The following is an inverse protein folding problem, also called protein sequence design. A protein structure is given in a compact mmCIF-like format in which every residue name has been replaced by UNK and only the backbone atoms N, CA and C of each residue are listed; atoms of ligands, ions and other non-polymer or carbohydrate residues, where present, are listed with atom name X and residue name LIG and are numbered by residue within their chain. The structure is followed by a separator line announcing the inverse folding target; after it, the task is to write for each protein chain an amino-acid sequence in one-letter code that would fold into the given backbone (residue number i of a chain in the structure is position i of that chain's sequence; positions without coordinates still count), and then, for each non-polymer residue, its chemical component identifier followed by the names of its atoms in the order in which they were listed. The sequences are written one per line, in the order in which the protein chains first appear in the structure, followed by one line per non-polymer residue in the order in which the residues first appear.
data_IF_057247138953
#
_entry.id   IF_057247138953
#
_cell.length_a   1.000
_cell.length_b   1.000
_cell.length_c   1.000
_cell.angle_alpha   90.00
_cell.angle_beta   90.00
_cell.angle_gamma   90.00
#
_symmetry.space_group_name_H-M   'P 1'
#
loop_
_entity.id
_entity.type
_entity.pdbx_description
1 polymer ?
#
# COMPACT_ATOMS: atom_id res chain seq x y z
N UNK A 1 -14.90 -16.15 -21.63
CA UNK A 1 -13.59 -16.16 -22.14
C UNK A 1 -12.44 -14.97 -21.73
N UNK A 2 -13.44 -13.38 -22.39
CA UNK A 2 -12.76 -11.88 -21.65
C UNK A 2 -12.93 -11.36 -20.14
N UNK A 3 -14.19 -11.90 -19.63
CA UNK A 3 -14.63 -11.62 -18.58
C UNK A 3 -13.44 -11.33 -17.36
N UNK A 4 -12.91 -12.60 -17.33
CA UNK A 4 -12.14 -12.79 -16.66
C UNK A 4 -11.37 -11.49 -16.34
N UNK A 5 -10.15 -11.45 -17.76
CA UNK A 5 -9.35 -10.81 -18.30
C UNK A 5 -9.69 -9.12 -17.99
N UNK A 6 -10.79 -8.75 -18.00
CA UNK A 6 -11.55 -7.45 -17.69
C UNK A 6 -11.23 -7.08 -16.66
N UNK A 7 -11.40 -7.83 -15.69
CA UNK A 7 -11.78 -8.07 -14.09
C UNK A 7 -10.49 -7.63 -13.39
N UNK A 8 -9.82 -8.36 -13.86
CA UNK A 8 -7.98 -8.77 -13.70
C UNK A 8 -7.70 -7.23 -13.67
N UNK A 9 -7.37 -6.74 -15.00
CA UNK A 9 -7.25 -5.87 -15.63
C UNK A 9 -7.84 -4.09 -14.91
N UNK A 10 -8.79 -4.61 -14.24
CA UNK A 10 -9.58 -3.52 -13.06
C UNK A 10 -8.79 -3.41 -11.85
N UNK A 11 -8.91 -4.60 -11.68
CA UNK A 11 -7.74 -4.76 -10.05
C UNK A 11 -6.15 -4.17 -10.62
N UNK A 12 -5.87 -4.44 -11.28
CA UNK A 12 -4.26 -3.60 -11.43
C UNK A 12 -4.64 -2.25 -11.42
N UNK A 13 -5.67 -1.73 -12.00
CA UNK A 13 -5.84 -0.43 -12.47
C UNK A 13 -6.38 0.30 -10.99
N UNK A 14 -6.38 -0.52 -10.03
CA UNK A 14 -6.91 -0.22 -9.10
C UNK A 14 -5.76 0.43 -7.93
N UNK A 15 -4.83 -0.87 -8.26
CA UNK A 15 -3.50 -0.60 -7.39
C UNK A 15 -2.98 0.53 -7.85
N UNK A 16 -2.45 0.48 -9.38
CA UNK A 16 -1.64 1.25 -10.20
C UNK A 16 -2.10 3.07 -9.80
N UNK A 17 -3.65 3.48 -9.37
CA UNK A 17 -3.77 4.52 -8.77
C UNK A 17 -3.37 4.50 -7.74
N UNK A 18 -3.72 3.51 -6.42
CA UNK A 18 -3.62 3.62 -5.13
C UNK A 18 -1.62 4.42 -5.25
N UNK A 19 -1.33 3.28 -5.46
CA UNK A 19 0.41 3.55 -5.90
C UNK A 19 0.85 5.13 -6.29
N UNK A 20 0.04 5.30 -7.15
CA UNK A 20 0.04 6.92 -7.67
C UNK A 20 -0.38 7.73 -6.51
N UNK A 21 -1.06 7.56 -5.80
CA UNK A 21 -1.49 8.34 -4.92
C UNK A 21 -0.46 8.54 -3.68
N UNK A 22 -0.16 7.43 -3.23
CA UNK A 22 0.91 7.17 -1.97
C UNK A 22 2.14 8.11 -2.77
N UNK A 23 2.20 7.78 -3.53
CA UNK A 23 3.80 8.73 -4.26
C UNK A 23 3.60 10.41 -4.63
N UNK A 24 2.07 10.83 -4.76
CA UNK A 24 1.69 12.15 -4.74
C UNK A 24 2.00 12.56 -3.52
N UNK A 25 1.49 11.56 -1.94
CA UNK A 25 1.09 12.02 -0.77
C UNK A 25 2.89 12.26 -0.41
N UNK A 26 3.67 11.38 -0.48
CA UNK A 26 4.96 11.51 -0.52
C UNK A 26 6.12 12.60 -1.19
N UNK A 27 5.64 13.05 -2.15
CA UNK A 27 6.04 14.24 -2.86
C UNK A 27 5.25 15.75 -1.87
N UNK A 28 4.29 15.16 -1.59
CA UNK A 28 3.80 16.69 -1.44
C UNK A 28 4.24 16.90 0.20
N UNK A 29 4.77 15.73 0.62
CA UNK A 29 4.87 15.97 2.49
C UNK A 29 6.99 16.71 2.19
N UNK A 30 7.27 16.38 0.85
CA UNK A 30 8.47 16.77 0.40
C UNK A 30 8.59 18.52 0.71
N UNK A 31 7.08 19.02 -0.06
CA UNK A 31 7.11 20.39 -0.32
C UNK A 31 6.53 20.96 0.98
N UNK A 32 5.98 20.44 2.07
CA UNK A 32 5.37 21.21 3.43
C UNK A 32 6.38 21.14 4.37
N UNK A 33 6.96 19.90 4.32
CA UNK A 33 7.11 19.64 5.72
C UNK A 33 9.05 19.36 5.74
N UNK A 34 9.66 19.35 4.07
CA UNK A 34 11.19 19.37 4.27
C UNK A 34 11.89 18.23 3.85
N UNK A 35 11.14 17.16 4.45
CA UNK A 35 11.62 15.67 4.58
C UNK A 35 11.02 15.09 2.77
N UNK A 36 12.69 14.98 2.70
CA UNK A 36 13.12 14.14 1.03
C UNK A 36 13.13 12.74 1.74
N UNK A 37 12.76 12.17 1.09
CA UNK A 37 12.78 10.57 0.96
C UNK A 37 13.91 10.50 -0.16
N UNK A 38 14.76 9.21 0.04
CA UNK A 38 15.56 8.96 -1.05
C UNK A 38 15.14 8.90 -2.28
N UNK A 39 14.07 7.65 -2.21
CA UNK A 39 12.80 7.26 -3.18
C UNK A 39 11.44 7.57 -3.11
N UNK A 40 10.91 8.32 -3.26
CA UNK A 40 9.32 8.18 -2.73
C UNK A 40 8.64 6.91 -4.02
N UNK A 41 9.22 6.82 -4.75
CA UNK A 41 8.28 6.16 -5.46
C UNK A 41 8.52 4.39 -5.09
N UNK A 42 9.67 4.25 -4.91
CA UNK A 42 9.66 2.74 -4.02
C UNK A 42 9.45 2.95 -2.89
N UNK A 43 9.28 3.81 -2.11
CA UNK A 43 8.33 3.68 -0.92
C UNK A 43 6.75 3.54 -0.93
N UNK A 44 6.45 4.20 -2.34
CA UNK A 44 4.61 4.12 -2.44
C UNK A 44 4.61 2.68 -2.88
N UNK A 45 5.68 1.87 -3.30
CA UNK A 45 5.26 0.74 -4.09
C UNK A 45 5.39 -0.40 -2.90
N UNK A 46 5.95 -0.23 -1.83
CA UNK A 46 6.39 -1.15 -0.54
C UNK A 46 4.87 -0.85 0.12
N UNK A 47 4.05 0.23 0.33
CA UNK A 47 3.16 0.43 0.96
C UNK A 47 1.84 -0.25 0.15
N UNK A 48 2.07 -0.04 -0.85
CA UNK A 48 0.74 -0.97 -2.15
C UNK A 48 1.07 -2.24 -1.46
N UNK A 49 2.24 -2.97 -1.85
CA UNK A 49 2.25 -4.35 -1.10
C UNK A 49 2.24 -4.91 0.28
N UNK A 50 2.74 -3.68 0.95
CA UNK A 50 1.94 -4.01 2.21
C UNK A 50 0.62 -4.60 2.60
N UNK A 51 -0.09 -3.52 1.60
CA UNK A 51 -1.79 -3.47 1.84
C UNK A 51 -2.42 -4.51 1.04
N UNK A 52 -1.55 -5.18 -0.46
CA UNK A 52 -2.01 -6.19 -0.94
C UNK A 52 -1.76 -7.63 -0.13
N UNK A 53 -0.53 -7.12 0.67
CA UNK A 53 0.14 -8.37 1.59
C UNK A 53 -1.09 -8.79 2.69
N UNK A 54 -1.57 -8.03 3.07
CA UNK A 54 -2.82 -7.64 4.38
C UNK A 54 -4.29 -8.56 3.39
N UNK A 55 -4.32 -8.22 2.39
CA UNK A 55 -5.68 -8.89 1.83
C UNK A 55 -5.31 -10.00 1.52
N UNK A 56 -4.14 -10.43 0.92
CA UNK A 56 -4.13 -12.27 0.61
C UNK A 56 -3.92 -12.43 2.25
N UNK A 57 -2.87 -11.85 3.34
CA UNK A 57 -3.20 -13.23 4.37
C UNK A 57 -4.92 -12.88 4.61
N UNK A 58 -5.88 -12.26 4.75
CA UNK A 58 -7.21 -12.20 4.99
C UNK A 58 -7.84 -13.34 4.31
N UNK A 59 -7.30 -13.37 2.73
CA UNK A 59 -8.03 -14.44 1.80
C UNK A 59 -7.54 -15.61 2.83
N UNK A 60 -6.16 -16.09 2.53
CA UNK A 60 -5.62 -17.44 2.77
C UNK A 60 -6.50 -18.05 4.29
N UNK A 61 -6.60 -16.58 5.17
CA UNK A 61 -6.75 -17.98 6.43
C UNK A 61 -7.98 -17.38 6.69
N UNK A 62 -9.11 -17.82 5.64
CA UNK A 62 -10.70 -17.63 5.46
C UNK A 62 -10.75 -16.63 6.30
N UNK A 63 -10.83 -15.39 6.12
CA UNK A 63 -11.30 -14.56 6.92
C UNK A 63 -11.42 -14.65 8.52
N UNK A 64 -10.30 -15.47 8.86
CA UNK A 64 -10.17 -15.51 10.72
C UNK A 64 -9.08 -14.77 10.86
N UNK A 65 -8.71 -14.38 10.15
CA UNK A 65 -7.69 -13.17 10.54
C UNK A 65 -7.76 -11.67 10.86
N UNK A 66 -8.14 -11.28 12.12
CA UNK A 66 -8.22 -9.92 12.49
C UNK A 66 -7.14 -8.73 11.83
N UNK A 67 -7.28 -8.28 10.75
CA UNK A 67 -6.36 -7.08 10.32
C UNK A 67 -6.14 -5.99 11.44
N UNK A 68 -7.25 -5.68 12.66
CA UNK A 68 -6.88 -4.14 13.54
C UNK A 68 -6.41 -4.87 14.58
N UNK A 69 -5.96 -6.57 14.91
CA UNK A 69 -5.06 -6.52 15.99
C UNK A 69 -3.68 -6.31 15.60
N UNK A 70 -3.33 -6.35 14.60
CA UNK A 70 -1.89 -6.58 14.45
C UNK A 70 -1.54 -5.30 13.46
N UNK A 71 -2.47 -4.21 13.09
CA UNK A 71 -1.74 -2.97 12.22
C UNK A 71 -1.31 -1.97 13.33
N UNK A 72 -1.56 -1.76 14.37
CA UNK A 72 -0.67 -1.15 14.85
C UNK A 72 0.75 -1.71 15.45
N UNK A 73 0.77 -2.83 15.72
CA UNK A 73 2.26 -3.46 15.62
C UNK A 73 2.77 -3.73 14.35
N UNK A 74 2.01 -3.90 13.78
CA UNK A 74 3.17 -3.57 11.65
C UNK A 74 3.31 -2.54 11.37
N UNK A 75 2.39 -1.34 11.70
CA UNK A 75 2.30 0.39 11.61
C UNK A 75 3.85 0.68 12.64
N UNK A 76 3.81 -0.01 13.68
CA UNK A 76 5.18 0.73 14.54
C UNK A 76 6.68 0.51 13.98
N UNK A 77 6.83 -0.41 13.00
CA UNK A 77 7.59 -0.88 12.65
C UNK A 77 8.10 0.04 10.99
N UNK A 78 6.88 0.57 10.51
CA UNK A 78 6.55 1.28 9.01
C UNK A 78 7.09 2.87 9.62
N UNK A 79 6.47 3.32 10.75
CA UNK A 79 6.75 4.65 11.29
C UNK A 79 7.80 5.13 11.07
N UNK A 80 8.87 4.37 11.78
CA UNK A 80 9.94 5.00 11.42
C UNK A 80 10.52 5.70 10.14
N UNK A 81 10.22 5.11 9.06
CA UNK A 81 10.41 5.31 7.68
C UNK A 81 9.82 6.87 7.43
N UNK A 82 9.14 7.81 8.01
CA UNK A 82 8.62 9.02 8.40
C UNK A 82 9.13 10.05 9.25
N UNK A 83 9.47 9.27 10.07
CA UNK A 83 10.11 10.07 10.99
C UNK A 83 11.06 10.62 10.57
#
# INVERSE_FOLDING_TARGET
MFEEELLKARVAKFFDNLELQFANILQLSKLRERKSFEDERALAGYLVNFCEGQFLRLVRSNFSYNQHQHFEKQWAFIKPLFD
#
